data_IF_996056564805
#
_entry.id   IF_996056564805
#
_cell.length_a   1.000
_cell.length_b   1.000
_cell.length_c   1.000
_cell.angle_alpha   90.00
_cell.angle_beta   90.00
_cell.angle_gamma   90.00
#
_symmetry.space_group_name_H-M   'P 1'
#
loop_
_entity.id
_entity.type
_entity.pdbx_description
1 polymer ?
#
# COMPACT_ATOMS: atom_id res chain seq x y z
N UNK A 1 20.82 -22.75 -20.75
CA UNK A 1 19.88 -21.27 -21.57
C UNK A 1 19.38 -21.77 -22.81
N UNK A 2 19.70 -22.88 -23.24
CA UNK A 2 18.62 -23.12 -24.24
C UNK A 2 17.47 -23.40 -24.30
N UNK A 3 16.87 -23.58 -23.51
CA UNK A 3 15.45 -24.00 -22.44
C UNK A 3 14.78 -22.47 -22.34
N UNK A 4 15.11 -21.44 -21.81
CA UNK A 4 14.92 -20.14 -20.46
C UNK A 4 13.73 -19.30 -22.27
N UNK A 5 14.69 -18.85 -23.28
CA UNK A 5 14.43 -18.19 -24.07
C UNK A 5 12.84 -18.40 -24.61
N UNK A 6 13.08 -19.80 -25.00
CA UNK A 6 11.30 -20.20 -25.64
C UNK A 6 10.32 -20.27 -24.75
N UNK A 7 10.69 -20.79 -23.28
CA UNK A 7 9.45 -21.23 -22.32
C UNK A 7 8.94 -19.38 -22.20
N UNK A 8 10.23 -18.35 -21.69
CA UNK A 8 9.95 -16.86 -21.75
C UNK A 8 9.23 -16.35 -22.50
N UNK A 9 9.36 -16.37 -23.63
CA UNK A 9 8.86 -15.98 -24.75
C UNK A 9 7.42 -16.52 -24.95
N UNK A 10 6.74 -17.90 -24.41
CA UNK A 10 5.70 -18.21 -24.16
C UNK A 10 5.32 -17.61 -23.09
N UNK A 11 5.53 -17.91 -21.53
CA UNK A 11 4.94 -17.09 -21.07
C UNK A 11 4.65 -15.65 -21.00
N UNK A 12 5.09 -14.97 -21.35
CA UNK A 12 5.03 -13.81 -22.00
C UNK A 12 3.86 -13.64 -23.06
N UNK A 13 3.48 -14.42 -23.72
CA UNK A 13 2.59 -14.50 -24.78
C UNK A 13 1.35 -14.53 -23.93
N UNK A 14 1.27 -15.51 -23.12
CA UNK A 14 0.19 -15.51 -22.22
C UNK A 14 -0.49 -14.88 -21.41
N UNK A 15 0.44 -14.34 -20.55
CA UNK A 15 0.21 -13.18 -20.20
C UNK A 15 -0.01 -12.05 -20.80
N UNK A 16 0.34 -11.12 -21.86
CA UNK A 16 0.01 -10.77 -23.00
C UNK A 16 -1.48 -10.80 -23.57
N UNK A 17 -1.72 -11.97 -23.62
CA UNK A 17 -3.02 -12.06 -24.36
C UNK A 17 -4.60 -12.47 -23.40
N UNK A 18 -4.10 -12.93 -21.73
CA UNK A 18 -4.34 -12.76 -20.59
C UNK A 18 -5.01 -11.48 -20.28
N UNK A 19 -4.03 -10.47 -20.43
CA UNK A 19 -4.26 -9.03 -19.90
C UNK A 19 -5.05 -8.30 -20.66
N UNK A 20 -5.00 -8.58 -21.99
CA UNK A 20 -6.35 -8.25 -23.28
C UNK A 20 -7.82 -8.59 -23.11
N UNK A 21 -7.74 -9.87 -22.78
CA UNK A 21 -8.97 -10.36 -22.25
C UNK A 21 -9.54 -10.04 -20.86
N UNK A 22 -8.67 -9.32 -19.71
CA UNK A 22 -8.80 -9.14 -18.83
C UNK A 22 -9.67 -7.44 -19.29
N UNK A 23 -9.47 -6.87 -19.39
CA UNK A 23 -9.62 -5.27 -19.99
C UNK A 23 -10.61 -4.83 -21.62
N UNK A 24 -10.24 -5.84 -22.36
CA UNK A 24 -11.63 -5.96 -22.92
C UNK A 24 -13.09 -6.42 -21.84
N UNK A 25 -12.66 -6.87 -20.72
CA UNK A 25 -13.53 -7.94 -20.12
C UNK A 25 -14.55 -9.21 -20.67
N UNK A 26 -13.51 -9.91 -21.31
CA UNK A 26 -13.90 -10.75 -21.69
C UNK A 26 -13.36 -11.95 -21.29
N UNK A 27 -12.85 -12.07 -20.24
CA UNK A 27 -11.77 -13.34 -19.64
C UNK A 27 -13.11 -13.25 -18.87
N UNK A 28 -13.31 -15.06 -18.56
CA UNK A 28 -13.91 -15.72 -17.99
C UNK A 28 -13.42 -17.25 -17.30
N UNK A 29 -12.69 -17.44 -16.28
CA UNK A 29 -12.34 -18.49 -15.97
C UNK A 29 -13.16 -19.81 -16.06
N UNK A 30 -14.48 -19.80 -16.49
CA UNK A 30 -15.66 -21.01 -17.00
C UNK A 30 -15.28 -21.01 -18.03
N UNK A 31 -14.74 -20.22 -19.31
CA UNK A 31 -14.21 -20.84 -20.56
C UNK A 31 -13.83 -21.92 -20.43
N UNK A 32 -13.00 -23.19 -20.98
CA UNK A 32 -12.39 -23.93 -20.90
C UNK A 32 -11.17 -23.52 -21.80
N UNK A 33 -11.17 -22.97 -22.63
CA UNK A 33 -10.55 -22.29 -23.68
C UNK A 33 -9.23 -21.05 -22.52
N UNK A 34 -10.01 -20.53 -21.57
CA UNK A 34 -9.27 -19.22 -20.83
C UNK A 34 -8.56 -20.16 -19.98
N UNK A 35 -9.52 -21.48 -19.16
CA UNK A 35 -9.15 -22.03 -17.88
C UNK A 35 -8.07 -22.80 -18.28
N UNK A 36 -7.78 -23.31 -19.66
CA UNK A 36 -6.49 -23.75 -20.14
C UNK A 36 -5.05 -23.04 -20.54
N UNK A 37 -5.82 -21.55 -21.19
CA UNK A 37 -4.46 -20.53 -20.81
C UNK A 37 -3.86 -20.13 -19.82
N UNK A 38 -5.03 -19.86 -18.77
CA UNK A 38 -4.60 -19.82 -17.01
C UNK A 38 -3.60 -20.64 -16.98
N UNK A 39 -3.89 -22.45 -16.98
CA UNK A 39 -3.13 -23.40 -16.11
C UNK A 39 -1.94 -23.50 -16.93
N UNK A 40 -1.84 -23.31 -18.38
CA UNK A 40 -0.61 -23.48 -18.93
C UNK A 40 0.35 -22.03 -18.81
N UNK A 41 -0.21 -20.88 -18.58
CA UNK A 41 0.47 -19.97 -18.15
C UNK A 41 1.05 -19.89 -16.94
N UNK A 42 0.35 -20.60 -15.49
CA UNK A 42 1.17 -21.04 -14.36
C UNK A 42 1.94 -21.89 -14.42
N UNK A 43 1.59 -23.65 -15.54
CA UNK A 43 2.56 -24.39 -15.30
C UNK A 43 3.93 -24.21 -15.74
N UNK A 44 3.99 -23.29 -16.84
CA UNK A 44 4.84 -22.56 -17.28
C UNK A 44 6.12 -21.93 -16.54
N UNK A 45 5.20 -20.66 -15.81
CA UNK A 45 6.55 -19.78 -15.19
C UNK A 45 6.93 -20.42 -13.89
N UNK A 46 5.68 -21.88 -13.11
CA UNK A 46 6.46 -22.78 -12.28
C UNK A 46 7.83 -23.56 -12.58
N UNK A 47 7.53 -24.35 -14.10
CA UNK A 47 8.90 -24.02 -15.02
C UNK A 47 10.01 -23.48 -14.67
N UNK A 48 9.53 -22.35 -15.36
CA UNK A 48 10.74 -21.26 -15.73
C UNK A 48 10.92 -20.81 -14.34
N UNK A 49 10.59 -20.82 -12.75
CA UNK A 49 10.92 -20.57 -11.68
C UNK A 49 12.00 -21.67 -11.42
N UNK A 50 12.17 -22.86 -11.73
CA UNK A 50 13.09 -24.01 -11.05
C UNK A 50 14.16 -23.52 -11.76
N UNK A 51 13.81 -22.90 -13.28
CA UNK A 51 15.22 -22.65 -14.37
C UNK A 51 16.08 -21.77 -14.27
N UNK A 52 15.71 -20.82 -13.08
CA UNK A 52 16.29 -19.49 -13.01
C UNK A 52 16.23 -18.98 -11.25
N UNK A 53 15.63 -19.56 -10.62
CA UNK A 53 15.32 -19.00 -9.32
C UNK A 53 15.57 -17.80 -8.78
N UNK A 54 14.01 -17.34 -9.03
CA UNK A 54 14.19 -16.07 -8.94
C UNK A 54 14.29 -14.83 -7.78
N UNK A 55 14.53 -14.00 -7.86
CA UNK A 55 14.14 -13.11 -6.82
C UNK A 55 12.86 -12.62 -7.07
N UNK A 56 11.91 -12.61 -5.96
CA UNK A 56 10.30 -11.64 -5.97
C UNK A 56 10.60 -10.74 -4.63
N UNK A 57 9.89 -9.83 -5.37
CA UNK A 57 9.06 -8.49 -3.96
C UNK A 57 8.84 -9.00 -2.75
N UNK A 58 9.57 -8.54 -2.16
CA UNK A 58 9.34 -9.49 -0.06
C UNK A 58 7.39 -8.80 0.01
N UNK A 59 7.08 -8.05 -0.66
CA UNK A 59 5.20 -7.32 -0.34
C UNK A 59 4.96 -8.24 -1.02
N UNK A 60 4.86 -9.20 -2.40
CA UNK A 60 4.75 -10.07 -2.92
C UNK A 60 4.68 -11.38 -2.26
N UNK A 61 5.42 -11.78 -1.81
CA UNK A 61 5.12 -13.50 -0.58
C UNK A 61 4.47 -13.11 0.12
N UNK A 62 4.38 -11.62 0.34
CA UNK A 62 3.55 -11.51 1.89
C UNK A 62 2.26 -11.51 1.79
N UNK A 63 1.77 -10.93 0.14
CA UNK A 63 0.19 -10.97 -0.30
C UNK A 63 -0.15 -12.11 -0.56
N UNK A 64 0.82 -12.95 -1.13
CA UNK A 64 -0.09 -14.34 -1.23
C UNK A 64 0.32 -15.19 -0.24
N UNK A 65 0.79 -15.26 0.63
CA UNK A 65 0.99 -16.11 1.93
C UNK A 65 1.50 -17.55 1.95
N UNK A 66 2.24 -17.20 0.80
CA UNK A 66 2.84 -18.84 0.14
C UNK A 66 3.98 -18.76 -0.16
N UNK A 67 4.93 -19.54 -0.21
CA UNK A 67 6.52 -19.20 -0.79
C UNK A 67 6.47 -19.93 -2.37
N UNK A 68 7.61 -18.73 -3.00
CA UNK A 68 7.44 -18.96 -4.23
C UNK A 68 7.70 -20.30 -5.07
N UNK A 69 8.32 -21.05 -3.89
CA UNK A 69 7.79 -22.85 -4.80
C UNK A 69 6.93 -23.15 -4.41
N UNK A 70 5.75 -23.23 -4.12
CA UNK A 70 4.66 -23.32 -3.95
C UNK A 70 3.92 -23.06 -5.23
N UNK A 71 3.10 -23.97 -6.38
CA UNK A 71 2.45 -23.52 -7.61
C UNK A 71 1.33 -22.64 -7.26
N UNK A 72 0.49 -22.62 -6.01
CA UNK A 72 -0.19 -21.41 -5.91
C UNK A 72 0.38 -20.06 -5.62
N UNK A 73 1.96 -20.16 -5.57
CA UNK A 73 2.12 -18.30 -5.25
C UNK A 73 1.93 -17.87 -7.06
N UNK A 74 2.41 -18.73 -8.02
CA UNK A 74 2.03 -18.25 -9.45
C UNK A 74 0.99 -18.64 -9.74
N UNK A 75 -0.14 -19.43 -8.89
CA UNK A 75 -1.94 -18.54 -9.27
C UNK A 75 -2.30 -17.15 -9.44
N UNK A 76 -1.79 -16.52 -10.01
CA UNK A 76 -1.86 -14.92 -10.01
C UNK A 76 -0.84 -14.76 -11.11
N UNK A 77 -1.36 -13.29 -11.81
CA UNK A 77 -0.67 -12.65 -12.55
C UNK A 77 0.92 -12.13 -12.19
N UNK A 78 0.70 -11.28 -11.29
CA UNK A 78 1.42 -10.47 -10.88
C UNK A 78 3.13 -11.07 -10.23
N UNK A 79 2.80 -12.45 -9.69
CA UNK A 79 4.14 -13.15 -9.66
C UNK A 79 4.93 -13.82 -11.11
N UNK A 80 4.05 -13.81 -11.86
CA UNK A 80 3.97 -14.37 -13.32
C UNK A 80 4.99 -13.30 -13.92
N UNK A 81 4.69 -11.64 -13.95
CA UNK A 81 5.23 -10.50 -14.18
C UNK A 81 6.36 -10.11 -13.71
N UNK A 82 6.48 -10.91 -12.15
CA UNK A 82 7.70 -10.45 -11.73
C UNK A 82 8.82 -11.44 -12.08
N UNK A 83 8.56 -12.73 -12.00
CA UNK A 83 9.71 -13.90 -13.10
C UNK A 83 9.71 -13.20 -14.30
N UNK A 84 9.00 -12.30 -14.98
CA UNK A 84 9.43 -12.04 -16.35
C UNK A 84 10.40 -10.90 -16.12
N UNK A 85 10.61 -9.69 -15.60
CA UNK A 85 11.10 -8.87 -15.37
C UNK A 85 12.59 -9.15 -14.56
N UNK A 86 12.73 -10.28 -13.75
CA UNK A 86 13.57 -10.48 -13.34
C UNK A 86 14.68 -11.20 -14.38
N UNK A 87 13.90 -11.94 -15.21
CA UNK A 87 14.41 -12.41 -16.53
C UNK A 87 14.98 -11.76 -16.85
N UNK A 88 14.71 -10.02 -17.63
CA UNK A 88 15.16 -9.38 -18.18
C UNK A 88 16.41 -8.59 -17.69
N UNK A 89 15.97 -8.41 -15.95
CA UNK A 89 16.87 -7.49 -15.35
C UNK A 89 16.95 -8.20 -13.77
N UNK A 90 18.24 -8.78 -13.76
CA UNK A 90 18.04 -9.42 -12.12
C UNK A 90 17.66 -8.27 -10.63
N UNK A 91 17.97 -6.89 -11.26
CA UNK A 91 17.77 -6.41 -10.18
C UNK A 91 16.35 -5.51 -10.11
N UNK A 92 15.61 -5.48 -11.09
CA UNK A 92 14.00 -5.52 -11.36
C UNK A 92 13.26 -5.50 -10.08
N UNK A 93 13.14 -6.72 -9.20
CA UNK A 93 12.96 -6.98 -8.03
C UNK A 93 13.55 -6.71 -6.64
N UNK A 94 14.66 -6.05 -7.08
CA UNK A 94 15.31 -5.15 -5.42
C UNK A 94 13.82 -4.40 -4.65
N UNK A 95 13.63 -4.85 -3.93
CA UNK A 95 12.45 -4.36 -2.81
C UNK A 95 13.30 -2.92 -2.31
N UNK A 96 12.27 -1.79 -2.63
CA UNK A 96 12.91 -0.52 -2.80
C UNK A 96 13.61 -0.37 -0.78
N UNK A 97 14.51 0.91 -0.85
CA UNK A 97 14.89 1.35 0.49
C UNK A 97 13.65 2.04 0.90
N UNK A 98 13.57 1.92 2.52
CA UNK A 98 12.25 3.25 3.13
C UNK A 98 13.49 4.20 3.74
N UNK A 99 13.02 4.99 2.63
CA UNK A 99 14.40 6.47 2.82
C UNK A 99 13.19 7.42 3.63
N UNK A 100 12.25 6.82 4.14
CA UNK A 100 10.79 7.64 5.31
C UNK A 100 11.25 7.57 6.06
N UNK A 101 11.93 6.65 7.17
CA UNK A 101 12.20 6.33 8.34
C UNK A 101 12.65 7.46 8.71
N UNK A 102 12.96 7.92 10.15
CA UNK A 102 13.23 9.12 10.89
C UNK A 102 13.09 10.31 10.09
N UNK A 103 12.29 10.74 8.99
CA UNK A 103 11.91 11.78 8.81
C UNK A 103 10.66 12.27 9.45
N UNK A 104 10.67 13.58 9.48
CA UNK A 104 9.43 14.18 9.84
C UNK A 104 8.63 14.90 9.14
N UNK A 105 7.18 14.92 9.17
CA UNK A 105 5.86 15.15 8.83
C UNK A 105 5.15 15.97 9.49
N UNK A 106 3.95 16.81 8.40
CA UNK A 106 3.10 17.39 8.83
C UNK A 106 1.89 16.85 8.77
N UNK A 107 0.47 16.93 9.83
CA UNK A 107 -0.32 17.06 9.67
C UNK A 107 -1.41 17.66 9.89
N UNK A 108 -2.24 18.29 9.27
CA UNK A 108 -2.51 19.99 9.24
C UNK A 108 -4.02 19.46 9.35
N UNK A 109 -5.29 19.97 9.81
CA UNK A 109 -6.41 19.70 10.34
C UNK A 109 -7.35 20.87 10.58
N UNK A 110 -8.81 21.14 10.49
CA UNK A 110 -8.98 22.46 10.20
C UNK A 110 -10.50 22.18 11.99
N UNK A 111 -10.19 23.02 12.58
CA UNK A 111 -10.91 22.95 13.92
C UNK A 111 -11.73 24.15 14.17
N UNK A 112 -13.23 23.17 14.09
CA UNK A 112 -14.07 24.44 14.24
C UNK A 112 -14.18 25.06 15.90
N UNK A 113 -13.46 24.04 16.72
CA UNK A 113 -13.49 24.70 18.23
C UNK A 113 -12.66 26.07 18.28
N UNK A 114 -11.45 25.86 17.30
CA UNK A 114 -10.50 27.21 17.44
C UNK A 114 -10.82 28.71 16.28
N UNK A 115 -12.08 27.53 15.20
CA UNK A 115 -11.79 28.23 14.01
C UNK A 115 -10.62 28.83 13.02
N UNK A 116 -9.64 28.24 12.63
CA UNK A 116 -8.57 28.06 12.28
C UNK A 116 -8.05 26.74 11.92
N UNK A 117 -6.68 26.52 11.83
CA UNK A 117 -6.17 24.94 10.74
C UNK A 117 -5.26 24.66 11.93
N UNK A 118 -5.26 23.60 12.79
CA UNK A 118 -4.48 23.00 13.32
C UNK A 118 -3.00 21.77 12.52
N UNK A 119 -1.65 22.31 12.87
CA UNK A 119 -0.60 21.32 12.38
C UNK A 119 0.20 20.39 13.29
N UNK A 120 -0.66 19.38 13.18
CA UNK A 120 0.45 18.52 14.33
C UNK A 120 1.99 17.55 13.46
N UNK A 121 2.96 17.81 14.11
CA UNK A 121 4.31 17.32 13.62
C UNK A 121 4.59 15.69 14.04
N UNK A 122 4.37 15.11 13.02
CA UNK A 122 4.56 14.00 12.91
C UNK A 122 6.43 13.07 12.74
N UNK A 123 6.76 12.41 12.63
CA UNK A 123 7.96 11.69 12.58
C UNK A 123 7.56 10.04 12.12
N UNK A 124 8.15 9.67 11.17
CA UNK A 124 8.08 8.08 10.95
C UNK A 124 8.97 7.83 11.66
N UNK A 125 8.27 6.54 12.49
CA UNK A 125 9.28 5.73 13.12
C UNK A 125 9.02 3.92 12.85
N UNK A 126 10.25 3.62 13.43
CA UNK A 126 10.48 1.79 12.71
C UNK A 126 9.12 0.96 13.41
N UNK A 127 8.36 1.21 14.13
CA UNK A 127 7.21 0.47 14.66
C UNK A 127 5.69 1.86 14.74
N UNK A 128 5.95 2.61 14.11
CA UNK A 128 4.59 3.49 13.67
C UNK A 128 5.05 4.70 13.79
N UNK A 129 4.07 6.07 14.41
CA UNK A 129 4.71 7.55 13.83
C UNK A 129 4.75 8.20 15.90
N UNK A 130 6.09 8.74 15.49
CA UNK A 130 6.10 9.76 17.07
C UNK A 130 5.16 11.40 17.00
N UNK A 131 4.54 11.17 17.38
CA UNK A 131 3.46 12.47 17.50
C UNK A 131 4.35 13.36 18.22
N UNK A 132 4.43 14.77 17.48
CA UNK A 132 4.84 16.07 18.81
C UNK A 132 3.88 17.37 17.99
N UNK A 133 3.50 17.51 19.64
CA UNK A 133 2.37 18.79 20.00
C UNK A 133 3.02 19.60 20.66
N UNK A 134 2.50 20.93 20.51
CA UNK A 134 3.01 22.20 21.52
C UNK A 134 3.23 21.55 22.95
N UNK A 135 1.61 21.12 23.42
CA UNK A 135 2.29 20.36 24.89
C UNK A 135 2.80 18.72 24.43
N UNK A 136 3.83 18.75 25.78
CA UNK A 136 4.54 17.51 25.84
C UNK A 136 3.66 16.52 26.24
N UNK A 137 2.52 16.49 26.89
CA UNK A 137 1.61 15.74 27.66
C UNK A 137 0.86 15.19 26.85
N UNK A 138 1.46 15.76 24.99
CA UNK A 138 -0.05 15.19 24.08
C UNK A 138 1.21 14.54 23.23
N UNK A 139 2.33 14.27 22.76
CA UNK A 139 2.99 14.09 22.47
C UNK A 139 3.51 12.67 22.73
N UNK A 140 4.17 11.96 21.71
CA UNK A 140 4.76 10.17 22.12
C UNK A 140 4.69 9.55 21.06
N UNK A 141 5.30 8.24 21.29
CA UNK A 141 5.14 7.28 20.02
C UNK A 141 3.48 6.43 20.19
N UNK A 142 2.99 6.24 18.43
CA UNK A 142 2.22 5.46 17.94
C UNK A 142 2.61 4.54 17.54
N UNK A 143 1.29 3.72 17.03
CA UNK A 143 1.33 2.41 16.11
C UNK A 143 1.17 2.75 14.72
N UNK A 144 1.29 2.19 13.80
CA UNK A 144 0.81 2.51 12.55
C UNK A 144 -0.27 3.43 11.97
N UNK A 145 -1.32 3.41 12.86
CA UNK A 145 -2.25 3.55 12.47
C UNK A 145 -2.61 4.96 13.45
N UNK A 146 -1.62 5.72 13.92
CA UNK A 146 -1.59 7.08 14.59
C UNK A 146 -2.30 6.75 16.21
N UNK A 147 -2.36 5.34 16.75
CA UNK A 147 -2.79 5.34 18.10
C UNK A 147 -1.82 5.17 19.21
N UNK A 148 -1.77 6.14 20.24
CA UNK A 148 -2.99 6.54 20.57
C UNK A 148 -2.94 8.04 20.71
N UNK A 149 -1.68 8.68 20.49
CA UNK A 149 -1.59 10.10 20.58
C UNK A 149 -2.29 10.77 19.55
N UNK A 150 -2.20 10.35 18.20
CA UNK A 150 -3.17 10.95 17.25
C UNK A 150 -4.36 11.49 17.13
N UNK A 151 -5.26 10.52 17.82
CA UNK A 151 -6.64 10.20 18.59
C UNK A 151 -7.24 10.99 19.55
N UNK A 152 -5.94 11.11 20.49
CA UNK A 152 -6.51 11.73 22.09
C UNK A 152 -5.97 13.18 21.77
N UNK A 153 -5.83 13.80 20.41
CA UNK A 153 -5.38 14.97 20.57
C UNK A 153 -6.56 15.28 19.56
N UNK A 154 -7.12 14.91 18.55
CA UNK A 154 -8.19 14.93 17.46
C UNK A 154 -9.73 14.89 18.55
N UNK A 155 -9.82 14.20 19.65
CA UNK A 155 -10.64 14.17 20.55
C UNK A 155 -10.53 15.47 22.00
N UNK A 156 -9.36 15.66 22.21
CA UNK A 156 -9.41 16.89 22.92
C UNK A 156 -9.43 18.10 22.60
N UNK A 157 -9.05 18.22 21.18
CA UNK A 157 -9.56 19.32 20.02
C UNK A 157 -10.87 19.67 19.70
N UNK A 158 -12.03 18.84 20.11
CA UNK A 158 -13.47 18.76 19.67
C UNK A 158 -13.28 18.06 17.82
N UNK A 159 -12.80 17.61 17.22
CA UNK A 159 -12.54 17.30 16.14
C UNK A 159 -13.22 16.10 15.53
N UNK A 160 -14.19 16.53 14.65
CA UNK A 160 -15.21 14.96 14.28
C UNK A 160 -13.83 14.77 13.13
N UNK A 161 -13.69 13.21 12.79
CA UNK A 161 -12.74 12.67 11.80
C UNK A 161 -13.74 11.56 11.31
N UNK A 162 -13.45 10.38 10.16
CA UNK A 162 -13.74 9.77 9.78
C UNK A 162 -13.03 8.24 10.37
N UNK A 163 -14.16 7.25 11.14
CA UNK A 163 -14.08 6.06 11.33
C UNK A 163 -12.90 5.11 10.98
N UNK A 164 -12.84 5.00 9.40
CA UNK A 164 -11.22 4.59 9.16
C UNK A 164 -10.12 5.12 9.34
N UNK A 165 -10.24 6.61 9.59
CA UNK A 165 -8.78 6.97 9.44
C UNK A 165 -7.66 6.26 9.86
N UNK A 166 -7.51 5.20 11.05
CA UNK A 166 -6.67 4.86 11.73
C UNK A 166 -6.26 3.48 10.89
N UNK A 167 -7.27 2.84 9.80
CA UNK A 167 -6.48 2.01 8.80
C UNK A 167 -6.22 2.94 7.72
N UNK A 168 -6.06 3.71 6.85
CA UNK A 168 -5.23 4.82 5.89
C UNK A 168 -4.49 5.05 6.74
N UNK A 169 -4.48 5.52 7.83
CA UNK A 169 -2.35 5.78 8.44
C UNK A 169 -1.49 4.77 8.41
N UNK A 170 -2.28 3.80 9.06
CA UNK A 170 -1.48 2.20 8.89
C UNK A 170 -1.19 1.89 7.28
N UNK A 171 -1.99 1.82 6.73
CA UNK A 171 -1.82 1.77 5.34
C UNK A 171 -1.21 2.40 4.15
N UNK A 172 -1.15 3.84 4.75
CA UNK A 172 0.41 4.89 4.24
C UNK A 172 1.58 4.41 4.65
N UNK A 173 1.46 4.25 6.12
CA UNK A 173 2.79 3.98 6.68
C UNK A 173 3.50 2.40 5.80
N UNK A 174 2.62 1.29 5.76
CA UNK A 174 3.00 0.14 5.13
C UNK A 174 3.32 0.41 4.05
N UNK A 175 2.58 1.20 2.91
CA UNK A 175 3.14 1.76 1.49
C UNK A 175 4.40 2.23 1.37
N UNK A 176 4.74 3.50 2.49
CA UNK A 176 5.80 3.76 2.20
C UNK A 176 7.01 2.71 2.19
N UNK A 177 6.85 1.52 2.86
CA UNK A 177 8.14 1.16 2.89
C UNK A 177 8.08 -0.05 1.70
N UNK A 178 7.08 -0.36 1.31
CA UNK A 178 6.79 -1.90 0.38
C UNK A 178 6.90 -0.91 -0.74
N UNK A 179 6.62 0.08 -1.12
CA UNK A 179 6.85 1.07 -2.39
C UNK A 179 8.02 2.14 -2.59
N UNK A 180 8.59 1.96 -1.26
CA UNK A 180 9.40 3.32 -1.14
C UNK A 180 9.47 4.75 -1.43
N UNK A 181 8.45 4.92 -1.22
CA UNK A 181 7.62 6.18 -1.28
C UNK A 181 8.84 7.23 -0.92
N UNK A 182 8.62 8.38 -1.69
CA UNK A 182 9.47 9.99 -1.19
C UNK A 182 9.06 10.63 -0.15
N UNK A 183 10.10 11.11 0.72
CA UNK A 183 9.11 12.03 1.66
C UNK A 183 8.32 12.92 1.33
N UNK A 184 8.08 13.67 -0.41
CA UNK A 184 7.49 14.48 -0.65
C UNK A 184 5.93 13.77 -1.19
N UNK A 185 5.85 12.14 -1.75
CA UNK A 185 4.91 11.51 -1.59
C UNK A 185 4.03 11.07 -0.39
N UNK A 186 4.98 10.63 0.74
CA UNK A 186 4.62 10.47 1.96
C UNK A 186 4.10 11.74 2.32
N UNK A 187 4.22 13.15 2.02
CA UNK A 187 3.92 14.44 2.63
C UNK A 187 2.42 14.88 2.18
N UNK A 188 2.38 14.36 0.89
CA UNK A 188 0.74 14.29 -0.05
C UNK A 188 -0.27 13.54 0.26
N UNK A 189 0.35 12.54 0.99
CA UNK A 189 -0.38 11.41 1.34
C UNK A 189 -1.37 11.71 2.79
N UNK A 190 -0.56 11.91 3.44
CA UNK A 190 -0.94 12.50 4.80
C UNK A 190 -1.88 13.95 4.49
N UNK A 191 -1.45 15.09 3.49
CA UNK A 191 -1.95 16.53 3.47
C UNK A 191 -3.76 15.78 2.73
N UNK A 192 -3.31 14.45 2.00
CA UNK A 192 -5.28 14.30 1.63
C UNK A 192 -5.86 13.96 2.81
N UNK A 193 -5.03 13.24 3.64
CA UNK A 193 -5.87 12.95 5.19
C UNK A 193 -6.13 13.63 5.86
N UNK A 194 -5.14 14.93 6.53
CA UNK A 194 -5.80 16.03 6.76
C UNK A 194 -6.94 17.04 6.40
N UNK A 195 -7.04 16.75 4.97
CA UNK A 195 -8.01 17.37 4.18
C UNK A 195 -9.46 16.80 4.16
N UNK A 196 -9.13 15.26 4.38
CA UNK A 196 -10.85 14.90 4.40
C UNK A 196 -10.65 14.59 5.94
N UNK A 197 -10.71 14.39 6.61
CA UNK A 197 -10.08 15.32 8.39
C UNK A 197 -11.41 16.39 8.62
N UNK A 198 -10.70 17.54 8.17
CA UNK A 198 -10.80 19.09 7.81
C UNK A 198 -12.20 18.79 7.07
N UNK A 199 -12.12 18.07 6.09
CA UNK A 199 -13.77 17.70 5.22
C UNK A 199 -15.12 17.58 5.91
N UNK A 200 -14.66 16.50 6.86
CA UNK A 200 -15.75 15.77 8.03
C UNK A 200 -16.27 16.98 8.84
N UNK A 201 -14.99 17.51 9.77
CA UNK A 201 -15.02 18.37 10.55
C UNK A 201 -16.06 19.71 9.97
N UNK A 202 -15.52 20.00 8.60
CA UNK A 202 -16.40 21.57 8.40
C UNK A 202 -17.91 21.16 8.06
N UNK A 203 -18.24 19.90 7.75
CA UNK A 203 -19.59 19.35 7.51
C UNK A 203 -20.55 19.08 8.77
N UNK A 204 -19.83 18.61 9.83
CA UNK A 204 -20.90 18.35 10.78
C UNK A 204 -22.13 18.92 10.98
N UNK A 205 -22.95 18.42 11.67
CA UNK A 205 -24.15 19.12 12.01
C UNK A 205 -24.34 20.34 13.17
N UNK A 206 -25.08 21.60 12.16
CA UNK A 206 -25.28 22.86 13.05
C UNK A 206 -26.47 22.75 13.49
N UNK A 207 -26.37 23.83 14.60
CA UNK A 207 -27.61 24.15 15.38
C UNK A 207 -27.76 23.15 16.63
N UNK A 208 -29.01 23.02 17.11
CA UNK A 208 -28.83 22.03 18.12
C UNK A 208 -27.50 21.25 18.77
N UNK A 209 -26.31 20.27 17.78
CA UNK A 209 -25.18 19.71 17.64
C UNK A 209 -24.15 20.46 18.39
N UNK A 210 -24.20 21.62 18.14
CA UNK A 210 -22.85 22.87 18.33
C UNK A 210 -22.03 22.52 19.21
N UNK A 211 -23.01 21.89 20.86
CA UNK A 211 -22.43 21.34 21.75
C UNK A 211 -21.97 20.13 21.91
N UNK A 212 -22.33 19.04 20.62
CA UNK A 212 -22.38 17.60 20.49
C UNK A 212 -20.75 17.43 21.31
N UNK A 213 -19.95 18.07 20.40
CA UNK A 213 -18.59 17.86 20.68
C UNK A 213 -17.92 19.11 20.48
#
# INVERSE_FOLDING_TARGET
MDKITPLKDTVSTLVSEIKELLLSAEWNINKPEHAEKWETMVAKAIELHHLVNPKHHDYMIKNRGCSPEEPEFYNHIHPIEDLLAFIDDPSANDDPEDITIDQEFTFTVFSRRWGHTDTYKMKRIATGWHFSHASVHMSGNCDKDGTPFLYENLNHDSINYPEELPGYFEWLWDQAAERGLTNKEVQDNLDALGEWVSLCEKNSPKGIWESFK
#
